data_IF_393319827441
#
_entry.id   IF_393319827441
#
_cell.length_a   1.000
_cell.length_b   1.000
_cell.length_c   1.000
_cell.angle_alpha   90.00
_cell.angle_beta   90.00
_cell.angle_gamma   90.00
#
_symmetry.space_group_name_H-M   'P 1'
#
loop_
_entity.id
_entity.type
_entity.pdbx_description
1 polymer ?
#
# COMPACT_ATOMS: atom_id res chain seq x y z
N UNK A 1 17.92 53.75 41.62
CA UNK A 1 18.78 52.94 40.24
C UNK A 1 17.88 51.63 39.30
N UNK A 2 16.59 51.64 40.31
CA UNK A 2 15.70 50.38 39.12
C UNK A 2 15.27 50.99 37.51
N UNK A 3 15.28 52.36 37.58
CA UNK A 3 14.31 53.27 36.13
C UNK A 3 15.98 52.70 35.28
N UNK A 4 17.11 53.15 35.37
CA UNK A 4 17.81 53.43 34.84
C UNK A 4 18.45 52.29 33.31
N UNK A 5 18.21 51.30 34.19
CA UNK A 5 18.09 49.55 33.73
C UNK A 5 17.27 49.34 33.15
N UNK A 6 15.97 49.50 33.39
CA UNK A 6 14.19 48.97 32.42
C UNK A 6 14.89 50.02 31.14
N UNK A 7 15.50 51.14 31.41
CA UNK A 7 15.32 51.79 30.12
C UNK A 7 16.37 51.06 28.93
N UNK A 8 17.79 51.15 29.83
CA UNK A 8 18.17 50.64 28.94
C UNK A 8 18.28 48.43 28.12
N UNK A 9 17.73 48.26 29.11
CA UNK A 9 17.11 46.86 28.29
C UNK A 9 16.06 46.93 27.49
N UNK A 10 15.05 48.33 27.25
CA UNK A 10 14.29 47.65 26.10
C UNK A 10 14.54 48.40 24.66
N UNK A 11 15.78 49.58 25.19
CA UNK A 11 16.49 49.92 24.01
C UNK A 11 17.27 49.18 23.22
N UNK A 12 17.89 48.12 23.95
CA UNK A 12 18.43 46.80 23.70
C UNK A 12 17.92 45.82 22.74
N UNK A 13 16.79 45.80 23.50
CA UNK A 13 15.84 44.63 22.72
C UNK A 13 15.41 45.34 21.59
N UNK A 14 15.15 46.38 21.44
CA UNK A 14 14.59 47.18 20.27
C UNK A 14 15.98 47.20 19.72
N UNK A 15 17.30 47.33 19.58
CA UNK A 15 18.62 47.18 18.40
C UNK A 15 18.32 45.50 18.41
N UNK A 16 17.59 44.91 18.94
CA UNK A 16 18.05 43.61 18.48
C UNK A 16 17.00 42.87 17.81
N UNK A 17 15.76 43.85 17.43
CA UNK A 17 14.67 43.43 16.81
C UNK A 17 15.23 44.21 15.36
N UNK A 18 15.50 45.28 15.55
CA UNK A 18 15.81 46.22 14.38
C UNK A 18 17.11 45.40 13.60
N UNK A 19 18.13 44.73 14.05
CA UNK A 19 19.57 44.28 13.38
C UNK A 19 18.67 42.69 13.05
N UNK A 20 17.34 42.36 13.84
CA UNK A 20 17.09 41.16 12.90
C UNK A 20 16.21 41.14 11.44
N UNK A 21 15.26 42.58 11.89
CA UNK A 21 14.74 42.34 10.47
C UNK A 21 15.84 43.35 9.71
N UNK A 22 16.50 43.54 9.87
CA UNK A 22 17.74 44.08 8.61
C UNK A 22 18.63 43.29 8.28
N UNK A 23 19.18 41.96 9.02
CA UNK A 23 20.12 40.86 8.49
C UNK A 23 18.45 39.87 7.47
N UNK A 24 17.03 40.13 8.17
CA UNK A 24 16.50 38.94 7.23
C UNK A 24 15.66 39.98 5.77
N UNK A 25 16.07 41.52 5.75
CA UNK A 25 16.22 42.27 4.32
C UNK A 25 17.32 41.88 3.95
N UNK A 26 18.82 41.51 4.24
CA UNK A 26 19.81 41.35 3.56
C UNK A 26 19.59 40.41 2.91
N UNK A 27 18.88 39.19 3.64
CA UNK A 27 18.86 37.86 3.24
C UNK A 27 18.09 37.65 2.45
N UNK A 28 17.16 38.23 2.17
CA UNK A 28 15.92 38.62 0.88
C UNK A 28 16.57 39.32 0.10
N UNK A 29 17.33 40.33 0.17
CA UNK A 29 18.24 40.89 -0.82
C UNK A 29 18.99 39.74 -1.60
N UNK A 30 20.11 38.81 -0.71
CA UNK A 30 20.75 37.95 -1.30
C UNK A 30 19.74 36.91 -2.41
N UNK A 31 18.52 36.21 -1.59
CA UNK A 31 17.46 35.56 -2.16
C UNK A 31 17.42 36.22 -3.34
N UNK A 32 17.22 37.29 -3.65
CA UNK A 32 16.90 38.50 -5.43
C UNK A 32 18.13 38.14 -5.90
N UNK A 33 19.18 38.34 -5.14
CA UNK A 33 20.11 38.26 -6.19
C UNK A 33 21.04 37.04 -6.67
N UNK A 34 20.14 35.79 -6.19
CA UNK A 34 20.49 34.57 -6.76
C UNK A 34 20.61 34.54 -8.65
N UNK A 35 21.86 34.39 -9.04
CA UNK A 35 21.68 34.15 -10.78
C UNK A 35 20.65 33.78 -11.24
N UNK A 36 20.75 34.56 -12.35
CA UNK A 36 19.78 34.04 -13.40
C UNK A 36 19.93 32.87 -13.71
N UNK A 37 18.89 32.11 -14.02
CA UNK A 37 19.69 30.67 -14.66
C UNK A 37 20.40 30.80 -15.94
N UNK A 38 21.51 30.18 -15.73
CA UNK A 38 22.28 30.43 -17.19
C UNK A 38 21.73 29.51 -18.58
N UNK A 39 20.33 28.61 -18.33
CA UNK A 39 19.76 28.28 -19.16
C UNK A 39 18.48 28.03 -18.87
N UNK A 40 17.90 28.66 -19.97
CA UNK A 40 15.96 28.86 -20.18
C UNK A 40 15.35 27.19 -19.61
N UNK A 41 16.32 25.96 -19.92
CA UNK A 41 16.09 24.36 -20.50
C UNK A 41 17.47 24.09 -20.31
N UNK A 42 17.82 23.14 -19.69
CA UNK A 42 19.28 22.77 -19.23
C UNK A 42 19.43 21.86 -20.73
N UNK A 43 20.02 22.13 -21.62
CA UNK A 43 20.30 21.50 -23.10
C UNK A 43 19.64 20.04 -23.14
N UNK A 44 20.31 18.56 -22.44
CA UNK A 44 20.04 17.32 -22.45
C UNK A 44 18.51 17.32 -22.02
N UNK A 45 17.57 17.95 -21.28
CA UNK A 45 16.58 18.10 -21.77
C UNK A 45 16.19 18.22 -23.08
N UNK A 46 16.63 18.62 -23.99
CA UNK A 46 15.82 19.26 -25.22
C UNK A 46 15.57 17.88 -26.32
N UNK A 47 16.49 17.22 -25.90
CA UNK A 47 16.45 15.72 -26.58
C UNK A 47 15.41 14.48 -26.14
N UNK A 48 14.81 15.26 -25.00
CA UNK A 48 13.70 14.03 -24.58
C UNK A 48 13.54 13.34 -26.01
N UNK A 49 12.96 13.82 -26.78
CA UNK A 49 12.24 12.62 -27.92
C UNK A 49 13.19 12.01 -28.85
N UNK A 50 14.84 11.84 -28.58
CA UNK A 50 15.78 11.39 -29.55
C UNK A 50 16.29 10.43 -28.26
N UNK A 51 16.42 10.74 -26.98
CA UNK A 51 17.27 10.21 -26.18
C UNK A 51 16.34 9.58 -24.45
N UNK A 52 15.39 10.38 -24.25
CA UNK A 52 13.88 9.84 -23.40
C UNK A 52 13.74 8.29 -23.51
N UNK A 53 13.75 7.66 -22.40
CA UNK A 53 13.70 6.14 -22.18
C UNK A 53 12.02 5.88 -22.77
N UNK A 54 11.21 6.74 -23.08
CA UNK A 54 9.74 6.04 -23.46
C UNK A 54 10.05 6.19 -25.29
N UNK A 55 10.96 7.08 -25.28
CA UNK A 55 10.81 6.76 -27.16
C UNK A 55 12.14 5.59 -27.40
N UNK A 56 13.12 5.52 -27.38
CA UNK A 56 14.15 5.32 -27.21
C UNK A 56 13.97 3.91 -27.15
N UNK A 57 13.70 3.16 -25.70
CA UNK A 57 13.79 1.85 -25.15
C UNK A 57 12.34 1.01 -25.19
N UNK A 58 10.78 2.23 -24.44
CA UNK A 58 9.81 1.51 -24.22
C UNK A 58 9.61 0.77 -26.19
N UNK A 59 9.49 1.94 -26.72
CA UNK A 59 9.24 1.13 -28.20
C UNK A 59 9.97 0.31 -28.67
N UNK A 60 10.72 0.51 -28.71
CA UNK A 60 12.00 -0.64 -29.51
C UNK A 60 12.01 -2.00 -28.69
N UNK A 61 11.70 -2.12 -27.20
CA UNK A 61 10.95 -3.14 -26.17
C UNK A 61 9.51 -4.05 -26.96
N UNK A 62 9.26 -2.82 -27.08
CA UNK A 62 7.96 -3.53 -27.49
C UNK A 62 7.56 -3.96 -28.61
N UNK A 63 8.47 -3.71 -30.05
CA UNK A 63 8.96 -4.59 -30.99
C UNK A 63 9.61 -5.70 -31.43
N UNK A 64 10.50 -5.52 -30.07
CA UNK A 64 11.85 -6.44 -30.33
C UNK A 64 11.78 -7.50 -29.42
N UNK A 65 11.24 -7.74 -27.88
CA UNK A 65 11.08 -8.55 -26.92
C UNK A 65 10.26 -8.08 -25.59
N UNK A 66 8.93 -8.83 -25.75
CA UNK A 66 7.72 -9.04 -24.85
C UNK A 66 8.50 -9.04 -22.96
N UNK A 67 9.14 -10.02 -22.98
CA UNK A 67 9.94 -10.05 -21.54
C UNK A 67 10.84 -8.80 -21.37
N UNK A 68 11.50 -8.44 -21.68
CA UNK A 68 12.12 -7.54 -21.67
C UNK A 68 11.17 -5.93 -21.01
N UNK A 69 10.39 -5.87 -22.09
CA UNK A 69 9.14 -4.68 -21.81
C UNK A 69 8.20 -5.17 -20.42
N UNK A 70 8.36 -6.13 -19.88
CA UNK A 70 7.09 -6.47 -19.16
C UNK A 70 8.21 -6.77 -18.15
N UNK A 71 9.24 -6.70 -17.75
CA UNK A 71 10.03 -6.09 -17.13
C UNK A 71 10.41 -4.60 -16.97
N UNK A 72 10.57 -3.85 -17.88
CA UNK A 72 10.53 -2.77 -17.55
C UNK A 72 9.32 -1.75 -17.05
N UNK A 73 8.16 -2.34 -17.52
CA UNK A 73 6.73 -1.73 -17.34
C UNK A 73 6.12 -2.44 -15.92
N UNK A 74 6.63 -3.96 -15.91
CA UNK A 74 5.75 -4.56 -14.89
C UNK A 74 4.79 -5.16 -15.61
N UNK A 75 4.15 -4.75 -16.77
CA UNK A 75 2.92 -5.51 -17.02
C UNK A 75 3.02 -5.47 -18.77
N UNK A 76 2.24 -6.35 -19.74
CA UNK A 76 2.13 -6.49 -21.01
C UNK A 76 2.13 -5.14 -22.27
N UNK A 77 2.53 -5.14 -22.81
CA UNK A 77 2.67 -4.10 -24.07
C UNK A 77 0.81 -3.64 -24.23
N UNK A 78 0.22 -4.84 -24.19
CA UNK A 78 -1.43 -4.69 -24.56
C UNK A 78 -2.08 -4.18 -22.98
N UNK A 79 -1.78 -4.61 -21.86
CA UNK A 79 -2.29 -3.75 -20.74
C UNK A 79 -1.75 -2.36 -20.33
N UNK A 80 -0.62 -1.83 -20.89
CA UNK A 80 0.06 -0.82 -21.16
C UNK A 80 -0.67 0.51 -21.90
N UNK A 81 -1.31 -0.43 -23.31
CA UNK A 81 -1.74 0.54 -24.18
C UNK A 81 -3.37 0.76 -23.80
N UNK A 82 -4.33 -0.16 -23.66
CA UNK A 82 -5.46 -0.41 -22.95
C UNK A 82 -5.68 0.70 -21.74
N UNK A 83 -4.33 0.26 -20.90
CA UNK A 83 -4.19 1.22 -19.62
C UNK A 83 -4.04 2.92 -19.63
N UNK A 84 -3.25 3.28 -21.32
CA UNK A 84 -3.43 4.63 -21.87
C UNK A 84 -4.55 5.17 -21.91
N UNK A 85 -5.43 4.37 -22.84
CA UNK A 85 -6.53 4.86 -23.42
C UNK A 85 -7.51 5.05 -22.37
N UNK A 86 -7.47 4.04 -21.31
CA UNK A 86 -8.34 4.35 -20.38
C UNK A 86 -8.12 5.66 -19.41
N UNK A 87 -6.65 5.80 -18.93
CA UNK A 87 -6.09 7.39 -17.98
C UNK A 87 -5.94 8.45 -18.98
N UNK A 88 -6.17 8.40 -20.66
CA UNK A 88 -5.80 9.56 -21.10
C UNK A 88 -6.90 10.44 -21.27
N UNK A 89 -8.05 10.24 -20.93
CA UNK A 89 -9.39 11.28 -20.81
C UNK A 89 -9.06 12.20 -19.87
N UNK A 90 -8.30 11.76 -18.70
CA UNK A 90 -8.41 12.36 -17.48
C UNK A 90 -6.99 12.98 -16.86
N UNK A 91 -6.03 12.47 -17.85
CA UNK A 91 -4.65 12.76 -17.23
C UNK A 91 -4.58 14.32 -18.50
N UNK A 92 -4.50 15.17 -17.62
CA UNK A 92 -4.18 16.70 -17.85
C UNK A 92 -2.44 16.40 -18.50
N UNK A 93 -2.55 16.81 -19.67
CA UNK A 93 -1.06 17.11 -20.33
C UNK A 93 -0.39 17.98 -19.50
N UNK A 94 0.83 17.74 -18.81
CA UNK A 94 1.78 18.80 -18.24
C UNK A 94 2.41 19.78 -19.37
N UNK A 95 2.57 20.69 -19.23
CA UNK A 95 3.64 21.78 -20.25
C UNK A 95 5.21 21.02 -19.43
N UNK A 96 5.91 20.40 -20.07
CA UNK A 96 7.38 20.06 -20.18
C UNK A 96 7.69 21.15 -21.09
N UNK A 97 9.04 21.42 -20.86
CA UNK A 97 9.52 22.51 -21.71
C UNK A 97 10.40 21.76 -22.91
N UNK A 98 10.68 21.92 -23.87
CA UNK A 98 9.96 22.71 -25.05
C UNK A 98 8.69 22.20 -25.53
N UNK A 99 8.11 20.67 -25.11
CA UNK A 99 6.98 20.58 -25.40
C UNK A 99 6.09 19.66 -24.46
N UNK A 100 4.77 19.84 -24.88
CA UNK A 100 3.89 18.63 -24.22
C UNK A 100 4.24 17.41 -23.78
N UNK A 101 3.91 16.44 -22.40
CA UNK A 101 4.28 15.36 -22.42
C UNK A 101 3.12 14.24 -22.86
N UNK A 102 3.54 13.62 -23.57
CA UNK A 102 2.10 12.33 -23.84
C UNK A 102 1.75 11.97 -22.84
N UNK A 103 0.28 11.26 -23.15
CA UNK A 103 -0.11 10.43 -22.06
C UNK A 103 0.79 8.93 -21.95
N UNK A 104 1.08 8.68 -22.51
CA UNK A 104 2.22 7.29 -22.52
C UNK A 104 3.56 7.56 -22.14
N UNK A 105 3.96 8.81 -22.26
CA UNK A 105 5.32 9.62 -21.45
C UNK A 105 5.08 9.22 -19.92
N UNK A 106 3.92 10.13 -19.64
CA UNK A 106 3.50 10.00 -18.42
C UNK A 106 3.76 8.83 -17.39
N UNK A 107 2.87 8.39 -18.21
CA UNK A 107 2.42 6.71 -17.70
C UNK A 107 4.10 5.85 -17.61
N UNK A 108 4.03 5.81 -18.76
CA UNK A 108 6.19 5.31 -18.45
C UNK A 108 7.09 5.67 -17.44
N UNK A 109 7.11 7.45 -17.47
CA UNK A 109 7.90 7.62 -16.36
C UNK A 109 7.31 7.17 -14.40
N UNK A 110 5.95 7.19 -14.69
CA UNK A 110 5.30 7.39 -13.83
C UNK A 110 5.54 5.59 -13.27
N UNK A 111 5.17 4.86 -13.82
CA UNK A 111 5.48 2.69 -14.12
C UNK A 111 6.89 2.68 -13.63
N UNK A 112 7.66 3.42 -14.17
CA UNK A 112 8.87 3.22 -14.25
C UNK A 112 9.71 3.71 -12.47
N UNK A 113 8.97 4.66 -12.41
CA UNK A 113 9.22 5.46 -10.71
C UNK A 113 8.80 4.11 -9.83
N UNK A 114 7.65 4.08 -9.86
CA UNK A 114 7.16 2.64 -9.32
C UNK A 114 7.40 1.04 -9.23
N UNK A 115 8.16 1.08 -10.65
CA UNK A 115 8.95 -0.36 -10.55
C UNK A 115 10.37 -0.42 -9.86
N UNK A 116 10.74 0.38 -10.21
CA UNK A 116 12.38 0.20 -10.24
C UNK A 116 12.90 1.12 -8.57
N UNK A 117 11.71 1.93 -7.79
CA UNK A 117 11.86 2.72 -6.53
C UNK A 117 13.46 3.50 -6.46
N UNK A 118 13.47 3.90 -7.87
CA UNK A 118 14.47 4.80 -8.03
C UNK A 118 13.83 6.24 -7.81
N UNK A 119 15.55 7.64 -7.54
CA UNK A 119 15.38 8.88 -7.26
C UNK A 119 14.45 9.24 -8.43
N UNK A 120 13.83 10.22 -8.33
CA UNK A 120 12.71 11.40 -8.93
C UNK A 120 14.05 11.59 -9.72
N UNK A 121 15.21 12.00 -9.55
CA UNK A 121 16.58 13.01 -9.94
C UNK A 121 17.03 11.58 -11.44
N UNK A 122 17.01 10.15 -10.79
CA UNK A 122 17.45 9.42 -12.03
C UNK A 122 16.26 8.91 -13.25
N UNK A 123 15.15 9.44 -13.13
CA UNK A 123 14.04 9.22 -13.51
C UNK A 123 14.01 10.60 -14.55
N UNK A 124 14.34 11.62 -13.40
CA UNK A 124 14.91 12.75 -14.76
C UNK A 124 16.15 13.02 -16.14
N UNK A 125 16.87 12.24 -15.91
CA UNK A 125 18.02 11.91 -16.09
C UNK A 125 17.06 10.71 -17.72
N UNK A 126 16.77 9.80 -16.89
CA UNK A 126 16.29 8.71 -17.85
C UNK A 126 15.27 9.15 -19.16
N UNK A 127 14.62 9.77 -18.05
CA UNK A 127 12.95 10.20 -19.22
C UNK A 127 13.47 11.23 -19.98
N UNK A 128 14.43 12.31 -19.75
CA UNK A 128 14.42 13.81 -19.90
C UNK A 128 13.49 14.56 -19.56
N UNK A 129 13.22 14.42 -18.23
CA UNK A 129 11.69 15.06 -18.07
C UNK A 129 11.94 15.97 -16.53
N UNK A 130 12.27 17.08 -16.24
CA UNK A 130 12.93 17.87 -15.40
C UNK A 130 12.51 17.69 -14.43
N UNK A 131 13.03 17.41 -13.15
CA UNK A 131 12.86 16.37 -12.12
C UNK A 131 11.37 17.03 -11.42
N UNK A 132 11.42 18.74 -11.61
CA UNK A 132 9.66 19.06 -10.00
C UNK A 132 8.97 18.56 -11.37
N UNK A 133 8.85 18.73 -12.95
CA UNK A 133 7.82 17.88 -13.55
C UNK A 133 7.52 16.45 -13.60
N UNK A 134 8.26 15.59 -12.87
CA UNK A 134 8.42 14.12 -12.53
C UNK A 134 7.86 14.24 -11.40
N UNK A 135 8.13 14.77 -10.38
CA UNK A 135 7.64 15.24 -9.10
C UNK A 135 5.96 15.16 -9.12
N UNK A 136 5.50 16.25 -10.39
CA UNK A 136 4.24 16.53 -10.19
C UNK A 136 3.40 15.19 -11.24
N UNK A 137 3.95 14.94 -12.21
CA UNK A 137 3.48 14.42 -13.26
C UNK A 137 3.34 12.30 -11.87
N UNK A 138 4.21 11.87 -11.65
CA UNK A 138 3.51 11.22 -10.89
C UNK A 138 2.37 11.09 -10.11
N UNK A 139 2.66 12.34 -8.79
CA UNK A 139 1.54 12.43 -7.67
C UNK A 139 -0.02 12.45 -8.96
N UNK A 140 -0.08 13.08 -10.14
CA UNK A 140 -1.40 13.47 -11.05
C UNK A 140 -1.27 11.93 -11.17
N UNK A 141 -0.62 10.90 -11.99
CA UNK A 141 -0.96 10.21 -12.63
C UNK A 141 -1.23 8.73 -11.67
N UNK A 142 -0.54 8.76 -10.42
CA UNK A 142 -0.95 8.32 -9.24
C UNK A 142 -2.49 8.24 -9.00
N UNK A 143 -2.77 9.60 -8.62
CA UNK A 143 -4.00 10.02 -8.88
C UNK A 143 -5.17 9.66 -9.48
N UNK A 144 -4.76 9.72 -10.87
CA UNK A 144 -5.94 9.29 -11.65
C UNK A 144 -6.07 8.04 -12.33
N UNK A 145 -4.89 7.09 -11.76
CA UNK A 145 -4.82 6.18 -11.83
C UNK A 145 -6.09 5.26 -11.05
N UNK A 146 -5.64 5.82 -9.81
CA UNK A 146 -6.83 5.60 -8.36
C UNK A 146 -7.99 5.69 -9.09
N UNK A 147 -8.33 7.22 -9.37
CA UNK A 147 -9.80 7.50 -9.72
C UNK A 147 -10.28 6.78 -11.13
N UNK A 148 -9.91 6.28 -11.86
CA UNK A 148 -10.29 5.18 -13.42
C UNK A 148 -10.49 3.92 -12.73
N UNK A 149 -9.28 3.42 -12.19
CA UNK A 149 -9.07 1.92 -11.82
C UNK A 149 -10.40 1.57 -10.61
N UNK A 150 -9.93 2.22 -9.73
CA UNK A 150 -10.54 1.73 -8.36
C UNK A 150 -12.16 1.53 -8.43
N UNK A 151 -12.87 2.06 -9.52
CA UNK A 151 -14.74 2.09 -9.86
C UNK A 151 -14.57 0.47 -10.48
N UNK A 152 -13.29 0.13 -11.35
CA UNK A 152 -13.57 -1.21 -12.09
C UNK A 152 -12.64 -2.33 -11.41
N UNK A 153 -11.99 -2.42 -10.65
CA UNK A 153 -11.23 -3.70 -9.86
C UNK A 153 -11.41 -3.29 -8.23
N UNK A 154 -11.48 -2.69 -7.43
CA UNK A 154 -12.00 -2.56 -6.07
C UNK A 154 -13.18 -2.24 -5.77
N UNK A 155 -13.82 -2.41 -6.43
CA UNK A 155 -15.26 -2.49 -5.84
C UNK A 155 -16.20 -2.61 -4.76
N UNK A 156 -16.98 -2.34 -3.76
CA UNK A 156 -17.09 -3.08 -2.69
C UNK A 156 -18.43 -3.61 -2.61
N UNK A 157 -17.87 -5.35 -1.95
CA UNK A 157 -18.39 -6.83 -2.75
C UNK A 157 -20.08 -6.10 -2.55
N UNK A 158 -21.11 -6.96 -2.94
CA UNK A 158 -22.15 -6.95 -2.31
C UNK A 158 -22.68 -7.88 -1.94
N UNK A 159 -23.70 -8.90 -1.59
CA UNK A 159 -24.21 -9.88 -0.63
C UNK A 159 -23.64 -11.28 -1.33
N UNK A 160 -24.12 -10.93 -2.74
CA UNK A 160 -23.71 -12.45 -4.00
C UNK A 160 -22.30 -12.68 -3.85
N UNK A 161 -21.58 -11.33 -4.20
CA UNK A 161 -19.87 -11.32 -4.43
C UNK A 161 -19.40 -11.73 -3.28
N UNK A 162 -19.86 -11.45 -1.97
CA UNK A 162 -19.43 -11.85 -0.85
C UNK A 162 -19.23 -13.19 -0.94
N UNK A 163 -20.66 -14.41 -0.83
CA UNK A 163 -21.06 -15.27 -0.97
C UNK A 163 -19.89 -15.98 -2.04
N UNK A 164 -19.67 -15.58 -3.06
CA UNK A 164 -18.89 -16.10 -4.01
C UNK A 164 -17.24 -16.02 -3.28
N UNK A 165 -17.10 -15.17 -2.66
CA UNK A 165 -15.53 -14.75 -2.77
C UNK A 165 -15.42 -16.00 -1.16
N UNK A 166 -16.14 -16.13 -0.57
CA UNK A 166 -16.33 -17.12 0.71
C UNK A 166 -16.58 -18.81 0.14
N UNK A 167 -16.98 -19.24 -0.91
CA UNK A 167 -16.65 -20.21 -1.88
C UNK A 167 -15.90 -20.25 -2.51
N UNK A 168 -15.09 -19.69 -2.84
CA UNK A 168 -13.55 -19.60 -3.64
C UNK A 168 -12.61 -19.70 -1.89
N UNK A 169 -12.73 -19.23 -1.27
CA UNK A 169 -11.88 -19.33 -0.17
C UNK A 169 -11.47 -20.48 0.48
N UNK A 170 -12.59 -21.04 0.24
CA UNK A 170 -13.35 -22.58 1.23
C UNK A 170 -12.79 -23.88 0.55
N UNK A 171 -12.77 -23.48 -1.15
CA UNK A 171 -12.55 -24.68 -2.25
C UNK A 171 -11.37 -24.35 -2.12
N UNK A 172 -10.17 -23.33 -2.39
CA UNK A 172 -8.68 -22.88 -2.22
C UNK A 172 -7.92 -23.18 -0.89
N UNK A 173 -8.66 -22.73 0.28
CA UNK A 173 -8.07 -22.55 1.71
C UNK A 173 -8.32 -23.72 2.81
N UNK A 174 -9.66 -24.28 2.65
CA UNK A 174 -10.59 -24.73 3.41
C UNK A 174 -11.07 -24.32 4.56
N UNK A 175 -11.38 -22.72 4.15
CA UNK A 175 -11.79 -22.30 5.37
C UNK A 175 -13.53 -21.91 4.81
N UNK A 176 -14.34 -22.73 5.90
CA UNK A 176 -15.81 -22.38 5.37
C UNK A 176 -16.28 -20.82 5.67
N UNK A 177 -17.15 -19.77 4.75
CA UNK A 177 -17.46 -19.28 5.23
C UNK A 177 -16.70 -17.97 5.38
N UNK A 178 -15.60 -17.84 4.75
CA UNK A 178 -14.08 -17.12 4.94
C UNK A 178 -14.36 -15.81 3.85
N UNK A 179 -14.34 -14.90 4.32
CA UNK A 179 -14.50 -13.45 2.99
C UNK A 179 -13.25 -13.79 2.49
N UNK A 180 -12.06 -13.21 3.37
CA UNK A 180 -10.84 -13.18 3.21
C UNK A 180 -9.96 -12.77 3.89
N UNK A 181 -8.56 -12.27 3.51
CA UNK A 181 -7.96 -12.11 5.47
C UNK A 181 -7.11 -10.87 5.14
N UNK A 182 -7.51 -10.21 6.40
CA UNK A 182 -6.84 -8.55 6.48
C UNK A 182 -5.57 -8.53 7.26
N UNK A 183 -4.58 -7.79 6.90
CA UNK A 183 -3.59 -7.19 7.65
C UNK A 183 -3.48 -5.68 7.29
N UNK A 184 -2.27 -5.22 7.97
CA UNK A 184 -1.85 -4.00 8.34
C UNK A 184 -0.52 -4.09 7.60
N UNK A 185 0.02 -2.84 6.86
CA UNK A 185 1.41 -2.72 6.30
C UNK A 185 1.73 -1.13 6.88
N UNK A 186 2.73 -1.01 7.48
CA UNK A 186 3.73 0.23 6.86
C UNK A 186 4.29 0.47 6.02
N UNK A 187 3.97 1.81 5.23
CA UNK A 187 4.43 2.63 3.62
C UNK A 187 5.29 3.03 4.52
N UNK A 188 6.65 2.77 4.62
CA UNK A 188 7.96 4.12 5.08
C UNK A 188 7.97 5.01 3.92
N UNK A 189 7.95 5.77 4.76
CA UNK A 189 8.33 7.76 3.75
C UNK A 189 9.45 8.33 4.49
N UNK A 190 10.15 9.09 3.89
CA UNK A 190 10.94 10.41 4.57
C UNK A 190 9.90 10.59 5.31
N UNK A 191 10.17 11.46 6.78
CA UNK A 191 9.37 12.57 7.90
C UNK A 191 8.92 13.92 6.71
N UNK A 192 7.57 13.66 6.83
CA UNK A 192 7.22 14.92 6.46
C UNK A 192 7.79 16.10 6.96
N UNK A 193 7.62 17.13 6.70
CA UNK A 193 7.71 19.07 6.43
C UNK A 193 6.65 19.22 7.64
N UNK A 194 6.95 19.73 8.95
CA UNK A 194 6.02 20.11 10.10
C UNK A 194 5.42 19.08 10.86
N UNK A 195 5.61 17.73 10.53
CA UNK A 195 4.43 16.43 11.21
C UNK A 195 5.38 15.93 12.58
N UNK A 196 6.69 16.61 12.83
CA UNK A 196 6.86 16.23 14.14
C UNK A 196 6.99 14.23 14.33
N UNK A 197 6.62 13.59 15.55
CA UNK A 197 6.85 12.29 15.90
C UNK A 197 5.41 11.35 15.29
N UNK A 198 4.24 12.79 14.50
CA UNK A 198 2.97 11.34 14.29
C UNK A 198 3.19 10.41 13.32
N UNK A 199 3.87 10.32 12.90
CA UNK A 199 4.09 9.19 11.65
C UNK A 199 5.63 8.85 11.74
N UNK A 200 5.90 8.80 13.25
CA UNK A 200 6.73 7.84 13.78
C UNK A 200 6.55 6.68 14.42
N UNK A 201 6.93 5.32 13.86
CA UNK A 201 7.28 4.06 14.03
C UNK A 201 7.64 3.66 14.69
N UNK A 202 6.67 2.55 15.79
CA UNK A 202 7.76 2.64 17.07
C UNK A 202 9.04 1.57 16.36
N UNK A 203 9.54 1.42 15.13
CA UNK A 203 10.18 0.61 14.43
C UNK A 203 11.68 1.56 13.98
N UNK A 204 11.59 2.62 14.75
CA UNK A 204 12.07 4.19 14.25
C UNK A 204 11.91 4.92 12.88
N UNK A 205 11.28 4.63 12.08
CA UNK A 205 11.10 5.18 10.60
C UNK A 205 9.30 5.82 10.91
N UNK A 206 9.85 6.62 9.71
CA UNK A 206 8.39 7.27 8.98
C UNK A 206 7.18 6.72 8.69
N UNK A 207 5.83 6.54 9.14
CA UNK A 207 5.44 5.52 8.01
C UNK A 207 3.56 6.17 7.97
N UNK A 208 2.89 5.92 7.10
CA UNK A 208 1.57 5.45 6.92
C UNK A 208 1.18 4.13 6.64
N UNK A 209 0.21 3.77 7.41
CA UNK A 209 -0.72 2.76 7.16
C UNK A 209 -1.72 2.07 6.40
N UNK A 210 -1.29 1.11 5.72
CA UNK A 210 -1.77 0.27 4.79
C UNK A 210 -2.79 -0.82 5.36
N UNK A 211 -4.02 -0.29 5.35
CA UNK A 211 -5.07 -2.05 6.07
C UNK A 211 -5.56 -2.46 4.78
N UNK A 212 -5.50 -3.32 4.57
CA UNK A 212 -6.13 -4.14 3.33
C UNK A 212 -6.59 -5.55 3.81
N UNK A 213 -7.23 -5.84 3.09
CA UNK A 213 -8.30 -6.81 2.54
C UNK A 213 -8.33 -7.66 1.39
N UNK A 214 -7.73 -9.25 1.43
CA UNK A 214 -7.77 -10.03 0.07
C UNK A 214 -8.82 -10.70 -0.15
N UNK A 215 -8.93 -11.46 -0.92
CA UNK A 215 -9.44 -12.93 -1.69
C UNK A 215 -8.60 -13.57 -1.54
N UNK A 216 -8.98 -15.05 -1.62
CA UNK A 216 -8.46 -16.14 -1.85
C UNK A 216 -7.65 -16.35 -3.17
N UNK A 217 -7.67 -15.48 -4.30
CA UNK A 217 -6.84 -15.26 -5.68
C UNK A 217 -6.17 -14.40 -5.47
N UNK A 218 -5.48 -13.30 -3.94
CA UNK A 218 -4.72 -12.83 -3.76
C UNK A 218 -4.58 -11.63 -4.58
N UNK A 219 -6.44 -11.13 -4.35
CA UNK A 219 -6.69 -9.58 -5.04
C UNK A 219 -7.47 -8.87 -4.02
N UNK A 220 -6.76 -7.70 -3.77
CA UNK A 220 -7.36 -6.71 -2.74
C UNK A 220 -8.93 -6.70 -2.57
N UNK A 221 -9.82 -6.30 -2.23
CA UNK A 221 -11.16 -6.43 -1.61
C UNK A 221 -11.58 -5.26 -1.37
N UNK A 222 -11.28 -4.97 -0.11
CA UNK A 222 -11.39 -3.41 0.48
C UNK A 222 -9.89 -2.87 1.05
N UNK A 223 -9.64 -1.53 1.11
CA UNK A 223 -8.45 -1.22 1.46
C UNK A 223 -8.62 0.20 2.69
N UNK A 224 -7.92 0.63 3.30
CA UNK A 224 -8.10 1.59 4.12
C UNK A 224 -6.43 2.44 4.05
N UNK A 225 -5.97 4.02 3.80
CA UNK A 225 -4.93 3.77 3.19
C UNK A 225 -4.43 5.80 4.05
N UNK A 226 -3.82 5.21 4.68
CA UNK A 226 -3.44 7.02 5.13
C UNK A 226 -3.31 7.06 6.81
N UNK A 227 -3.49 6.31 7.34
CA UNK A 227 -3.48 5.59 9.09
C UNK A 227 -2.06 6.66 9.32
N UNK A 228 -1.96 7.47 10.71
CA UNK A 228 -0.16 7.65 10.41
C UNK A 228 0.32 6.16 11.32
N UNK A 229 1.87 5.69 10.92
CA UNK A 229 2.11 4.86 11.72
C UNK A 229 2.27 4.96 13.28
N UNK A 230 2.02 5.50 13.75
CA UNK A 230 2.25 5.40 15.34
C UNK A 230 0.54 4.51 15.78
N UNK A 231 -0.13 4.71 14.76
CA UNK A 231 -1.35 4.02 15.28
C UNK A 231 -1.01 2.09 15.17
N UNK A 232 -1.80 1.61 16.31
CA UNK A 232 -1.59 -0.04 16.09
C UNK A 232 -2.69 -0.76 15.16
N UNK A 233 -2.50 -1.82 14.64
CA UNK A 233 -3.80 -2.20 13.43
C UNK A 233 -4.99 -2.23 13.95
N UNK A 234 -5.44 -2.80 15.55
CA UNK A 234 -6.57 -2.01 16.40
C UNK A 234 -6.94 -0.80 16.31
N UNK A 235 -6.11 0.15 16.15
CA UNK A 235 -6.33 1.50 16.47
C UNK A 235 -6.56 2.04 14.99
N UNK A 236 -6.19 1.49 14.57
CA UNK A 236 -5.99 2.21 12.77
C UNK A 236 -7.85 0.95 11.91
N UNK A 237 -8.18 0.12 13.00
CA UNK A 237 -9.21 -0.73 12.47
C UNK A 237 -10.40 -0.03 13.01
N UNK A 238 -10.41 0.37 13.93
CA UNK A 238 -11.60 1.19 14.71
C UNK A 238 -11.98 2.36 14.55
N UNK A 239 -10.67 3.21 13.77
CA UNK A 239 -11.04 4.42 13.43
C UNK A 239 -11.15 4.38 11.73
N UNK A 240 -10.49 3.24 11.37
CA UNK A 240 -10.78 3.36 9.79
C UNK A 240 -12.82 3.23 9.05
N UNK A 241 -12.76 3.34 7.67
CA UNK A 241 -14.12 2.87 7.51
C UNK A 241 -14.25 1.70 7.46
N UNK A 242 -13.40 0.67 6.93
CA UNK A 242 -13.44 -0.69 7.20
C UNK A 242 -13.45 -1.39 7.94
N UNK A 243 -13.13 -0.79 8.91
CA UNK A 243 -13.18 -1.67 10.57
C UNK A 243 -14.62 -0.85 10.93
N UNK A 244 -15.30 0.50 10.78
CA UNK A 244 -16.73 0.46 10.89
C UNK A 244 -17.28 -0.38 10.24
N UNK A 245 -17.18 -0.20 9.34
CA UNK A 245 -17.92 -1.34 8.32
C UNK A 245 -18.07 -2.49 9.40
N UNK A 246 -17.30 -3.31 9.66
CA UNK A 246 -17.45 -4.59 10.70
C UNK A 246 -18.00 -4.64 11.56
N UNK A 247 -17.48 -3.07 12.68
CA UNK A 247 -18.38 -2.68 13.85
C UNK A 247 -19.68 -2.65 14.06
N UNK A 248 -20.22 -1.73 12.99
CA UNK A 248 -21.83 -1.70 12.85
C UNK A 248 -22.50 -2.38 11.56
N UNK A 249 -22.23 -3.23 11.19
CA UNK A 249 -22.52 -4.18 10.26
C UNK A 249 -23.61 -4.01 8.95
N UNK A 250 -22.28 -2.62 8.28
CA UNK A 250 -22.81 -2.19 7.22
C UNK A 250 -21.88 -2.61 5.31
N UNK A 251 -21.13 -3.57 6.13
CA UNK A 251 -20.39 -4.24 4.63
C UNK A 251 -21.33 -5.23 3.99
N UNK A 252 -22.62 -5.43 4.28
CA UNK A 252 -23.32 -6.07 3.38
C UNK A 252 -23.06 -7.51 3.46
N UNK A 253 -22.79 -8.15 4.86
CA UNK A 253 -22.17 -9.69 4.60
C UNK A 253 -23.41 -10.63 4.31
N UNK A 254 -23.48 -11.57 3.81
CA UNK A 254 -24.68 -12.57 3.46
C UNK A 254 -25.11 -13.12 4.88
N UNK A 255 -25.96 -13.59 4.96
CA UNK A 255 -26.80 -14.62 6.54
C UNK A 255 -26.07 -15.69 6.76
N UNK A 256 -25.65 -15.96 7.77
CA UNK A 256 -25.49 -17.33 8.11
C UNK A 256 -25.76 -18.07 7.95
N UNK A 257 -24.50 -19.02 7.25
CA UNK A 257 -24.80 -20.22 6.51
C UNK A 257 -24.30 -21.46 7.60
N UNK A 258 -24.60 -22.86 7.48
CA UNK A 258 -24.29 -23.89 8.27
C UNK A 258 -22.58 -24.48 7.23
N UNK A 259 -21.82 -24.63 8.64
CA UNK A 259 -20.64 -25.42 8.65
C UNK A 259 -20.65 -26.69 8.41
N UNK A 260 -21.31 -27.30 9.38
CA UNK A 260 -21.69 -28.89 9.67
C UNK A 260 -23.20 -29.06 10.03
N UNK A 261 -23.36 -29.85 10.38
CA UNK A 261 -24.72 -30.71 11.09
C UNK A 261 -24.90 -30.50 13.30
N UNK A 262 -23.40 -30.74 13.22
CA UNK A 262 -22.81 -30.14 14.83
C UNK A 262 -22.75 -28.69 15.56
N UNK A 263 -22.25 -28.19 14.53
CA UNK A 263 -21.29 -26.67 14.86
C UNK A 263 -22.87 -25.45 14.29
N UNK A 264 -23.94 -25.75 13.79
CA UNK A 264 -24.61 -25.08 13.08
C UNK A 264 -23.96 -23.86 12.15
N UNK A 265 -25.06 -23.04 12.05
CA UNK A 265 -24.39 -21.62 11.43
C UNK A 265 -23.79 -20.68 12.39
N UNK A 266 -22.79 -20.35 11.28
CA UNK A 266 -22.15 -19.24 11.90
C UNK A 266 -22.10 -18.23 10.57
N UNK A 267 -21.93 -17.02 10.76
CA UNK A 267 -21.61 -15.91 10.54
C UNK A 267 -20.67 -15.90 9.36
N UNK A 268 -20.53 -15.04 8.28
CA UNK A 268 -19.75 -14.91 7.69
C UNK A 268 -18.25 -13.93 8.04
N UNK A 269 -17.28 -14.18 7.98
CA UNK A 269 -15.86 -13.75 8.67
C UNK A 269 -14.81 -13.64 7.70
N UNK A 270 -14.36 -12.35 8.00
CA UNK A 270 -12.98 -12.23 7.82
C UNK A 270 -11.89 -12.81 8.70
N UNK A 271 -10.50 -13.47 8.01
CA UNK A 271 -9.45 -13.54 9.31
C UNK A 271 -8.42 -12.92 9.38
N UNK A 272 -7.63 -12.20 10.89
CA UNK A 272 -6.92 -11.24 10.86
C UNK A 272 -6.33 -11.88 12.39
N UNK A 273 -4.93 -11.00 12.39
CA UNK A 273 -3.75 -11.13 13.17
C UNK A 273 -3.84 -10.60 14.51
N UNK A 274 -3.36 -11.35 15.79
CA UNK A 274 -3.85 -11.31 17.30
C UNK A 274 -3.94 -9.78 17.27
N UNK A 275 -3.21 -8.99 16.39
CA UNK A 275 -3.47 -7.31 16.64
C UNK A 275 -5.25 -6.98 17.07
N UNK A 276 -5.96 -7.88 16.06
CA UNK A 276 -6.84 -7.20 15.29
C UNK A 276 -8.27 -7.65 16.81
N UNK A 277 -9.67 -7.01 16.86
CA UNK A 277 -10.50 -7.37 18.07
C UNK A 277 -10.71 -8.70 17.46
N UNK A 278 -11.23 -9.90 18.57
CA UNK A 278 -12.59 -11.00 18.25
C UNK A 278 -13.54 -10.47 17.73
N UNK A 279 -14.49 -10.56 16.69
CA UNK A 279 -15.65 -10.09 16.47
C UNK A 279 -16.16 -11.52 15.71
N UNK A 280 -17.72 -10.84 16.04
CA UNK A 280 -18.51 -12.26 15.21
C UNK A 280 -18.33 -12.33 14.14
N UNK A 281 -17.79 -11.42 13.26
CA UNK A 281 -17.40 -11.70 11.39
C UNK A 281 -15.73 -11.25 11.49
N UNK A 282 -15.05 -11.00 12.85
CA UNK A 282 -13.62 -11.18 12.13
C UNK A 282 -12.62 -11.76 13.01
N UNK A 283 -12.46 -13.14 12.87
CA UNK A 283 -11.57 -14.22 13.99
C UNK A 283 -9.99 -14.07 13.70
N UNK A 284 -9.71 -14.25 15.09
CA UNK A 284 -8.29 -14.33 15.20
C UNK A 284 -7.72 -15.28 15.89
N UNK A 285 -6.62 -15.80 15.74
CA UNK A 285 -5.97 -16.72 16.58
C UNK A 285 -6.46 -17.23 18.35
N UNK A 286 -6.11 -18.10 18.62
CA UNK A 286 -5.90 -17.95 20.24
C UNK A 286 -5.14 -17.90 21.08
N UNK A 287 -4.87 -17.08 22.22
CA UNK A 287 -3.38 -16.86 22.05
C UNK A 287 -2.56 -17.75 23.19
N UNK A 288 -1.15 -17.63 22.49
CA UNK A 288 -0.07 -18.98 23.60
C UNK A 288 1.18 -18.86 22.73
N UNK A 289 1.62 -17.45 22.57
CA UNK A 289 3.11 -17.63 22.30
C UNK A 289 3.62 -17.42 23.57
N UNK A 290 4.49 -19.13 23.31
CA UNK A 290 5.80 -19.41 24.51
C UNK A 290 5.79 -19.70 25.65
N UNK A 291 4.69 -20.62 26.21
CA UNK A 291 4.97 -21.38 27.44
C UNK A 291 4.19 -22.10 28.05
N UNK A 292 2.87 -22.76 27.52
CA UNK A 292 2.40 -23.78 27.57
C UNK A 292 1.72 -24.33 25.84
N UNK A 293 2.44 -25.72 25.63
CA UNK A 293 1.55 -25.95 24.43
C UNK A 293 -0.40 -26.06 24.38
N UNK A 294 -0.63 -25.09 23.40
CA UNK A 294 -1.82 -25.00 22.76
C UNK A 294 -2.71 -26.57 22.91
N UNK A 295 -3.24 -26.51 23.37
CA UNK A 295 -4.58 -27.51 22.48
C UNK A 295 -4.21 -28.03 21.80
N UNK A 296 -4.56 -29.23 21.39
CA UNK A 296 -4.51 -29.67 19.89
C UNK A 296 -5.63 -28.95 18.85
N UNK A 297 -6.37 -28.95 19.15
CA UNK A 297 -7.56 -28.77 18.92
C UNK A 297 -7.46 -27.10 17.98
N UNK A 298 -7.15 -26.18 19.30
CA UNK A 298 -6.64 -24.81 19.46
C UNK A 298 -5.33 -24.56 18.63
N UNK A 299 -4.56 -25.60 17.80
CA UNK A 299 -3.47 -25.14 17.62
C UNK A 299 -3.70 -25.68 16.18
N UNK A 300 -4.71 -26.37 15.76
CA UNK A 300 -5.11 -27.07 14.35
C UNK A 300 -5.86 -25.26 14.01
N UNK A 301 -6.67 -25.17 15.10
CA UNK A 301 -7.40 -23.35 14.70
C UNK A 301 -6.19 -22.70 14.28
N UNK A 302 -5.37 -22.40 14.88
CA UNK A 302 -4.47 -21.09 14.73
C UNK A 302 -3.90 -21.50 13.29
N UNK A 303 -3.07 -22.59 12.97
CA UNK A 303 -2.39 -23.48 12.02
C UNK A 303 -3.28 -22.84 10.93
N UNK A 304 -4.87 -23.19 10.80
CA UNK A 304 -5.69 -22.82 9.33
C UNK A 304 -6.01 -21.56 9.21
N UNK A 305 -6.05 -21.04 10.26
CA UNK A 305 -6.21 -19.77 10.13
C UNK A 305 -4.45 -18.95 9.53
N UNK A 306 -3.83 -19.19 10.46
CA UNK A 306 -2.25 -18.48 9.43
C UNK A 306 -2.13 -19.14 8.54
N UNK A 307 -2.35 -20.69 7.98
CA UNK A 307 -2.77 -20.75 6.36
C UNK A 307 -3.34 -19.39 5.48
N UNK A 308 -4.60 -19.85 6.37
CA UNK A 308 -5.37 -18.28 5.06
C UNK A 308 -4.64 -17.10 5.29
N UNK A 309 -4.33 -16.84 6.56
CA UNK A 309 -3.47 -15.30 6.39
C UNK A 309 -2.27 -15.12 5.79
N UNK A 310 -1.77 -16.29 5.71
CA UNK A 310 -1.02 -16.16 3.89
C UNK A 310 -0.87 -15.55 2.80
N UNK A 311 -2.17 -15.38 2.39
CA UNK A 311 -2.99 -14.96 1.34
C UNK A 311 -2.66 -13.79 1.69
N UNK A 312 -2.87 -12.76 2.68
CA UNK A 312 -2.67 -11.22 2.60
C UNK A 312 -1.35 -10.55 2.54
N UNK A 313 -0.39 -11.71 3.62
CA UNK A 313 1.11 -11.56 3.33
C UNK A 313 1.43 -11.53 2.44
N UNK A 314 1.40 -12.85 1.05
CA UNK A 314 1.57 -12.77 0.07
C UNK A 314 1.06 -12.20 -1.28
N UNK A 315 -0.20 -11.47 -0.85
CA UNK A 315 -0.72 -10.42 -1.55
C UNK A 315 0.55 -8.88 -1.81
N UNK A 316 0.66 -8.46 0.06
CA UNK A 316 1.70 -7.31 -0.27
C UNK A 316 2.40 -7.99 -0.52
N UNK A 317 3.49 -8.86 -0.79
CA UNK A 317 5.26 -9.46 -1.05
C UNK A 317 4.41 -9.30 -2.45
N UNK A 318 3.40 -10.11 -3.10
CA UNK A 318 4.04 -9.58 -4.88
C UNK A 318 3.38 -8.48 -4.96
N UNK A 319 2.71 -7.48 -4.52
CA UNK A 319 2.80 -6.08 -5.09
C UNK A 319 4.09 -5.19 -4.54
N UNK A 320 4.85 -5.45 -3.42
CA UNK A 320 6.03 -4.98 -3.13
C UNK A 320 7.24 -5.39 -4.21
N UNK A 321 6.93 -7.03 -4.51
CA UNK A 321 8.02 -7.49 -5.66
C UNK A 321 7.69 -7.19 -7.21
N UNK A 322 6.47 -6.32 -7.56
CA UNK A 322 6.39 -5.39 -8.39
C UNK A 322 6.68 -4.21 -8.56
N UNK A 323 6.41 -3.19 -7.45
CA UNK A 323 6.41 -2.26 -7.66
C UNK A 323 7.60 -2.17 -6.29
N UNK A 324 9.10 -2.18 -6.94
CA UNK A 324 10.01 -1.54 -5.76
C UNK A 324 9.67 -0.65 -5.23
N UNK A 325 9.33 0.69 -5.34
CA UNK A 325 9.09 1.48 -4.43
C UNK A 325 9.16 1.64 -3.16
N UNK A 326 7.95 0.54 -2.35
CA UNK A 326 7.81 0.09 -1.16
C UNK A 326 9.33 -0.37 -1.11
N UNK A 327 10.23 -0.88 -1.30
CA UNK A 327 11.63 -1.28 -0.63
C UNK A 327 12.40 -0.42 -0.29
N UNK A 328 12.20 0.83 -0.16
CA UNK A 328 13.13 1.74 0.47
C UNK A 328 12.40 2.62 1.04
N UNK A 329 12.25 3.68 1.77
CA UNK A 329 11.70 5.04 2.46
C UNK A 329 11.28 5.48 0.95
N UNK A 330 10.24 6.02 1.11
CA UNK A 330 9.43 6.71 -0.10
C UNK A 330 9.66 8.22 0.12
N UNK A 331 11.23 8.68 -0.80
CA UNK A 331 11.11 10.18 -0.64
C UNK A 331 9.54 11.17 -0.93
N UNK A 332 8.90 11.60 -0.70
CA UNK A 332 7.82 12.15 -1.64
C UNK A 332 7.03 12.83 -0.34
N UNK A 333 6.40 13.73 -0.99
CA UNK A 333 5.46 14.48 0.21
C UNK A 333 3.82 13.42 0.57
N UNK A 334 3.49 13.79 1.98
CA UNK A 334 2.63 12.94 1.97
C UNK A 334 1.30 12.58 0.71
N UNK A 335 0.81 13.68 0.42
CA UNK A 335 -0.09 13.20 -0.90
C UNK A 335 -0.07 12.33 -2.32
N UNK A 336 1.83 12.47 -1.96
CA UNK A 336 2.34 11.50 -3.34
C UNK A 336 2.57 10.31 -2.77
N UNK A 337 2.84 9.90 -1.31
CA UNK A 337 2.90 8.94 -0.86
C UNK A 337 1.35 8.00 -0.59
N UNK A 338 0.56 8.77 -0.27
CA UNK A 338 -0.90 7.87 -0.31
C UNK A 338 -1.18 8.22 -1.49
N UNK A 339 -0.90 8.71 -2.41
CA UNK A 339 -1.05 8.63 -4.13
C UNK A 339 -0.50 7.51 -4.76
N UNK A 340 0.66 7.00 -4.67
CA UNK A 340 1.36 6.15 -4.96
C UNK A 340 0.56 4.98 -4.73
N UNK A 341 1.01 4.84 -3.17
CA UNK A 341 -0.04 3.28 -2.33
C UNK A 341 -1.01 3.06 -2.84
N UNK A 342 -1.96 4.03 -3.54
CA UNK A 342 -3.53 3.89 -4.07
C UNK A 342 -2.77 3.47 -5.21
N UNK A 343 -2.64 3.90 -6.03
CA UNK A 343 -2.22 3.55 -7.56
C UNK A 343 -2.03 2.14 -7.50
N UNK A 344 -0.79 1.31 -6.90
CA UNK A 344 -0.16 0.55 -6.58
C UNK A 344 -1.09 -0.75 -6.16
N UNK A 345 -1.82 -0.69 -5.51
CA UNK A 345 -3.17 -1.26 -5.19
C UNK A 345 -4.03 -1.63 -5.93
N UNK A 346 -4.38 -0.59 -6.85
CA UNK A 346 -5.40 -0.37 -8.28
C UNK A 346 -4.37 -1.17 -9.05
N UNK A 347 -3.13 -1.17 -9.46
CA UNK A 347 -2.48 -1.70 -10.73
C UNK A 347 -2.28 -2.99 -10.46
N UNK A 348 -2.11 -3.34 -8.99
CA UNK A 348 -2.02 -4.83 -8.27
C UNK A 348 -3.07 -5.60 -8.90
N UNK A 349 -4.45 -4.95 -8.92
CA UNK A 349 -5.66 -5.70 -9.59
C UNK A 349 -5.80 -5.84 -10.65
N UNK A 350 -5.47 -4.80 -11.90
CA UNK A 350 -5.97 -4.19 -12.54
C UNK A 350 -5.22 -5.58 -13.72
N UNK A 351 -3.76 -5.31 -13.29
CA UNK A 351 -2.92 -6.15 -13.74
C UNK A 351 -2.94 -7.83 -14.08
N UNK A 352 -3.41 -8.22 -12.52
CA UNK A 352 -3.85 -9.45 -12.50
C UNK A 352 -5.41 -9.66 -13.20
N UNK A 353 -5.92 -8.88 -13.18
CA UNK A 353 -7.34 -9.44 -14.15
C UNK A 353 -7.24 -9.28 -15.45
N UNK A 354 -6.18 -8.50 -16.32
CA UNK A 354 -5.76 -8.94 -17.82
C UNK A 354 -5.22 -9.90 -17.85
N UNK A 355 -3.63 -10.35 -16.54
CA UNK A 355 -3.57 -11.22 -16.92
C UNK A 355 -3.83 -12.71 -16.76
N UNK A 356 -5.20 -12.93 -15.96
CA UNK A 356 -6.16 -13.66 -15.85
C UNK A 356 -7.18 -13.77 -17.29
N UNK A 357 -7.39 -12.73 -17.92
CA UNK A 357 -8.31 -12.72 -19.00
C UNK A 357 -7.12 -13.21 -20.17
N UNK A 358 -6.06 -13.08 -20.32
CA UNK A 358 -5.06 -13.52 -21.19
C UNK A 358 -4.74 -14.65 -21.15
N UNK A 359 -4.93 -15.59 -19.62
CA UNK A 359 -4.59 -16.85 -19.78
C UNK A 359 -2.66 -17.24 -19.24
N UNK A 360 -2.68 -15.85 -18.99
CA UNK A 360 -1.26 -15.73 -18.66
C UNK A 360 -0.89 -15.45 -16.92
N UNK A 361 0.17 -15.96 -16.81
CA UNK A 361 0.84 -15.47 -15.53
C UNK A 361 1.88 -15.20 -14.98
N UNK A 362 2.40 -13.94 -14.94
CA UNK A 362 3.42 -13.73 -15.22
C UNK A 362 4.32 -13.04 -13.35
N UNK A 363 5.47 -13.57 -12.79
CA UNK A 363 6.29 -13.67 -12.11
C UNK A 363 7.40 -12.40 -11.90
N UNK A 364 7.22 -11.37 -11.14
CA UNK A 364 8.81 -10.95 -11.36
C UNK A 364 9.80 -11.55 -10.82
N UNK A 365 11.39 -11.85 -11.43
CA UNK A 365 12.32 -12.36 -10.96
C UNK A 365 12.75 -11.35 -10.35
N UNK A 366 13.09 -12.40 -8.97
CA UNK A 366 13.57 -11.78 -7.77
C UNK A 366 15.08 -12.13 -7.87
N UNK A 367 16.01 -11.40 -7.78
CA UNK A 367 17.32 -11.31 -8.02
C UNK A 367 18.48 -11.78 -6.84
N UNK A 368 19.01 -12.42 -6.32
CA UNK A 368 19.62 -12.74 -5.08
C UNK A 368 19.82 -11.28 -4.65
N UNK A 369 19.58 -9.69 -4.59
CA UNK A 369 20.21 -8.63 -4.21
C UNK A 369 18.54 -8.51 -3.67
N UNK A 370 17.86 -8.94 -4.08
CA UNK A 370 16.25 -8.56 -3.94
C UNK A 370 15.59 -9.50 -2.55
N UNK A 371 16.58 -10.86 -2.17
CA UNK A 371 16.29 -11.86 -1.38
C UNK A 371 16.69 -10.63 0.14
N UNK A 372 17.54 -10.22 -0.03
CA UNK A 372 18.29 -9.55 1.20
C UNK A 372 17.58 -8.39 2.05
N UNK A 373 16.67 -7.66 0.56
CA UNK A 373 16.11 -6.41 1.32
C UNK A 373 14.43 -6.89 1.36
N UNK A 374 13.95 -7.81 1.39
CA UNK A 374 13.05 -8.62 1.48
C UNK A 374 12.71 -8.75 2.93
N UNK A 375 14.04 -8.99 3.88
CA UNK A 375 14.13 -9.13 5.07
C UNK A 375 14.17 -8.07 5.94
N UNK A 376 14.79 -6.72 5.28
CA UNK A 376 14.98 -5.45 6.07
C UNK A 376 13.99 -4.42 5.50
N UNK A 377 12.60 -4.37 4.90
CA UNK A 377 12.16 -3.07 4.61
C UNK A 377 10.94 -3.05 3.67
N UNK A 378 10.59 -4.17 2.91
CA UNK A 378 9.69 -3.97 1.32
C UNK A 378 8.29 -3.63 2.26
N UNK A 379 7.72 -3.97 3.48
CA UNK A 379 6.72 -3.80 3.98
C UNK A 379 6.80 -4.10 5.17
N UNK A 380 6.62 -3.24 6.49
CA UNK A 380 6.63 -3.97 7.67
C UNK A 380 5.14 -4.02 8.34
N UNK A 381 5.22 -5.29 8.62
CA UNK A 381 3.57 -5.55 9.35
C UNK A 381 3.61 -4.66 10.85
N UNK A 382 2.86 -4.22 10.72
CA UNK A 382 1.92 -3.49 12.31
C UNK A 382 1.63 -4.63 13.26
N UNK A 383 2.46 -4.09 14.45
CA UNK A 383 2.62 -4.82 15.83
C UNK A 383 2.44 -3.76 16.94
N UNK A 384 1.42 -4.15 17.58
CA UNK A 384 1.15 -3.80 19.03
C UNK A 384 -0.39 -3.89 19.38
N UNK A 385 -0.47 -4.38 21.02
CA UNK A 385 -1.76 -4.82 21.52
C UNK A 385 -3.52 -4.72 21.23
N UNK A 386 -3.48 -5.56 20.55
CA UNK A 386 -5.07 -6.15 20.74
C UNK A 386 -5.94 -6.11 22.24
N UNK A 387 -6.90 -5.67 22.36
CA UNK A 387 -7.55 -6.08 23.64
C UNK A 387 -8.10 -7.76 23.73
N UNK A 388 -7.71 -8.19 24.94
CA UNK A 388 -8.81 -8.98 24.84
C UNK A 388 -10.30 -9.41 25.63
N UNK A 389 -10.94 -8.26 24.95
CA UNK A 389 -12.32 -7.75 25.71
C UNK A 389 -13.26 -7.86 24.49
N UNK A 390 -13.71 -9.62 24.43
CA UNK A 390 -14.78 -10.11 22.87
C UNK A 390 -15.79 -10.31 23.60
N UNK A 391 -17.24 -10.38 22.95
CA UNK A 391 -18.65 -10.87 23.46
C UNK A 391 -18.18 -12.17 23.34
N UNK A 392 -18.92 -13.09 24.39
CA UNK A 392 -19.57 -13.84 24.23
C UNK A 392 -19.46 -14.68 22.88
N UNK A 393 -20.29 -14.23 22.01
CA UNK A 393 -20.60 -14.70 20.69
C UNK A 393 -19.32 -14.88 20.09
N UNK A 394 -19.10 -14.00 19.48
CA UNK A 394 -17.37 -14.19 18.86
C UNK A 394 -16.57 -15.35 19.66
N UNK A 395 -16.81 -15.36 20.36
CA UNK A 395 -16.20 -16.81 21.43
C UNK A 395 -16.78 -18.00 20.99
N UNK A 396 -18.20 -18.31 21.31
CA UNK A 396 -18.34 -19.21 20.82
C UNK A 396 -18.46 -19.75 19.07
N UNK A 397 -18.40 -18.64 18.43
CA UNK A 397 -18.53 -19.16 17.04
C UNK A 397 -16.76 -19.39 16.69
N UNK A 398 -15.84 -18.92 17.24
CA UNK A 398 -14.06 -19.41 17.11
C UNK A 398 -14.15 -20.83 17.50
N UNK A 399 -14.93 -21.07 18.59
CA UNK A 399 -15.11 -21.87 19.35
C UNK A 399 -15.33 -23.41 18.12
N UNK A 400 -17.06 -22.91 17.62
CA UNK A 400 -17.51 -23.66 16.75
C UNK A 400 -16.53 -24.10 15.73
N UNK A 401 -15.97 -23.40 14.74
CA UNK A 401 -14.86 -23.28 14.25
C UNK A 401 -13.82 -24.31 14.14
N UNK A 402 -13.30 -24.11 15.50
CA UNK A 402 -12.14 -25.43 15.72
C UNK A 402 -12.96 -26.32 16.01
N UNK A 403 -13.75 -26.89 16.68
CA UNK A 403 -14.52 -28.03 16.89
C UNK A 403 -14.88 -28.60 15.59
N UNK A 404 -15.39 -27.74 14.22
CA UNK A 404 -15.28 -28.18 12.83
C UNK A 404 -14.08 -28.66 12.49
N UNK A 405 -12.83 -27.78 12.26
CA UNK A 405 -11.25 -28.36 12.02
C UNK A 405 -10.70 -29.62 12.43
N UNK A 406 -11.47 -29.88 13.68
CA UNK A 406 -11.22 -30.82 14.34
C UNK A 406 -11.98 -32.57 14.37
N UNK A 407 -12.76 -31.86 13.50
CA UNK A 407 -14.08 -33.25 12.76
C UNK A 407 -14.47 -33.39 11.74
N UNK A 408 -15.87 -32.39 11.33
CA UNK A 408 -15.81 -32.81 9.82
C UNK A 408 -15.41 -32.06 8.78
N UNK A 409 -14.46 -31.16 9.31
CA UNK A 409 -13.75 -30.37 8.12
C UNK A 409 -12.03 -30.75 8.83
N UNK A 410 -11.87 -31.50 8.97
CA UNK A 410 -10.50 -31.91 9.50
C UNK A 410 -10.44 -32.53 7.75
N UNK A 411 -8.71 -31.92 7.82
CA UNK A 411 -7.82 -32.79 6.62
C UNK A 411 -6.56 -32.93 6.95
N UNK A 412 -6.04 -34.24 6.27
CA UNK A 412 -4.84 -34.88 6.51
C UNK A 412 -3.48 -34.22 7.17
N UNK A 413 -3.13 -33.08 6.07
CA UNK A 413 -1.96 -32.39 6.54
C UNK A 413 -2.31 -31.01 7.70
N UNK A 414 -3.13 -30.90 8.56
CA UNK A 414 -3.29 -30.26 9.54
C UNK A 414 -2.30 -30.89 10.67
N UNK A 415 -1.95 -31.95 10.56
CA UNK A 415 -1.39 -32.63 11.68
C UNK A 415 0.08 -32.92 11.56
N UNK A 416 0.25 -33.20 9.79
CA UNK A 416 2.20 -32.97 9.36
C UNK A 416 2.90 -32.03 9.91
N UNK A 417 2.06 -30.94 10.44
CA UNK A 417 3.12 -29.32 10.82
C UNK A 417 3.01 -29.30 12.37
N UNK A 418 1.72 -30.37 13.13
CA UNK A 418 1.93 -30.04 14.02
C UNK A 418 2.72 -30.61 15.04
N UNK A 419 3.35 -32.23 14.28
CA UNK A 419 3.86 -32.61 14.58
C UNK A 419 5.14 -32.98 14.26
#
# INVERSE_FOLDING_TARGET
MAGYNYYNYNTEVHRRKVLLVYLYMLHKKKRKQRSKPRWYIKPFLKERRVHGHCHCLTNEQQLSNSALYQNFMRMSSTTFEELTCIIGIQIKRIPSRPDVLSVGEILSATLRYLASGESMTSIMFSFRIGQSTVSNLILQCCTVLWDTLSPKVLLMPDTNKWAQLAKEFENKWQMPNCLGSIDGKHIVHQAFANTGSTNFNYKGSHSIILLAMCDASYNFTVVDIGAPGRCSDGGVFSSSEMGKGFLNKTLSFPIEKEIDNKSGPIPYYAVGDEAFPLLENLMRPYPGRGKKRLPLNESIFNYRLSRSRRTIENTFGIMSSKWRVFRKPIVAGEKTVIAITKAAVVLHNYIKMSEQNAGVRYYTEISNSDMNNQEMGALASVNQLGTNTYSANAKIIRNKLKDYFSSDGAVEFQYDKLF
#
